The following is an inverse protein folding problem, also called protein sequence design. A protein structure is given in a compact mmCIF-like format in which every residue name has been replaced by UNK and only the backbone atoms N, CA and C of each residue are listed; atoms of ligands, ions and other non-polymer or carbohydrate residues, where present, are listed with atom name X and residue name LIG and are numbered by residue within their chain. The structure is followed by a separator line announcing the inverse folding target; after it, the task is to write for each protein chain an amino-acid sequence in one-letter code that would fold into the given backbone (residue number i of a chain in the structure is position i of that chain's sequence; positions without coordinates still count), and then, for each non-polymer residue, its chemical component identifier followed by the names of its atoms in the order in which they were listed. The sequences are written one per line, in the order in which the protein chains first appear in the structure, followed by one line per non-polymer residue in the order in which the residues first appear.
data_IF_407895274261
#
_entry.id   IF_407895274261
#
_cell.length_a   1.000
_cell.length_b   1.000
_cell.length_c   1.000
_cell.angle_alpha   90.00
_cell.angle_beta   90.00
_cell.angle_gamma   90.00
#
_symmetry.space_group_name_H-M   'P 1'
#
loop_
_entity.id
_entity.type
_entity.pdbx_description
1 polymer ?
#
# COMPACT_ATOMS: atom_id res chain seq x y z
N UNK A 1 -6.34 -0.47 -2.40
CA UNK A 1 -5.93 0.21 -3.23
C UNK A 1 -4.39 1.32 -2.81
N UNK A 2 -3.16 0.15 -3.05
CA UNK A 2 -2.03 1.23 -2.84
C UNK A 2 -2.05 2.37 -3.40
N UNK A 3 -1.21 3.60 -2.78
CA UNK A 3 -0.80 5.02 -3.57
C UNK A 3 -0.17 5.63 -2.65
N UNK A 4 0.87 6.46 -3.22
CA UNK A 4 1.95 7.02 -3.28
C UNK A 4 1.61 8.55 -2.94
N UNK A 5 2.32 9.59 -1.84
CA UNK A 5 1.68 10.76 -1.89
C UNK A 5 2.77 11.72 -2.20
N UNK A 6 3.02 12.09 -3.67
CA UNK A 6 3.60 13.08 -4.48
C UNK A 6 3.16 13.56 -5.35
N UNK A 7 3.43 14.67 -6.40
CA UNK A 7 2.83 14.81 -7.52
C UNK A 7 3.41 13.49 -8.70
N UNK A 8 2.09 13.20 -9.32
CA UNK A 8 2.15 11.66 -9.92
C UNK A 8 3.37 11.45 -10.64
N UNK A 9 3.79 12.66 -11.51
CA UNK A 9 5.09 12.29 -12.32
C UNK A 9 6.37 12.13 -11.21
N UNK A 10 6.05 12.49 -9.61
CA UNK A 10 7.86 12.35 -9.06
C UNK A 10 6.97 10.79 -8.03
N UNK A 11 6.39 9.92 -8.26
CA UNK A 11 5.48 8.97 -7.45
C UNK A 11 6.21 8.11 -8.51
N UNK A 12 5.98 8.22 -9.84
CA UNK A 12 6.04 7.38 -11.21
C UNK A 12 8.00 7.59 -11.16
N UNK A 13 8.49 8.55 -11.14
CA UNK A 13 10.35 8.77 -11.25
C UNK A 13 10.55 7.82 -9.94
N UNK A 14 9.96 7.98 -9.03
CA UNK A 14 10.50 7.15 -7.68
C UNK A 14 10.53 5.63 -7.78
N UNK A 15 9.26 5.14 -8.14
CA UNK A 15 8.79 3.80 -8.75
C UNK A 15 10.11 3.11 -9.57
N UNK A 16 10.05 4.09 -10.74
CA UNK A 16 10.93 3.73 -11.95
C UNK A 16 12.13 3.78 -11.26
N UNK A 17 12.86 4.69 -10.15
CA UNK A 17 14.08 4.43 -9.65
C UNK A 17 14.41 3.18 -9.01
N UNK A 18 13.40 2.58 -8.22
CA UNK A 18 13.54 1.33 -7.59
C UNK A 18 13.11 0.18 -8.37
N UNK A 19 12.42 0.34 -9.19
CA UNK A 19 11.94 -0.51 -10.37
C UNK A 19 11.71 -0.10 -11.26
N UNK A 20 13.13 -0.44 -12.26
CA UNK A 20 13.69 0.09 -13.34
C UNK A 20 12.75 -0.40 -14.23
N UNK A 21 12.08 -2.07 -14.35
CA UNK A 21 11.41 -2.98 -15.03
C UNK A 21 10.26 -2.72 -15.51
N UNK A 22 9.55 -1.72 -14.16
CA UNK A 22 8.35 -1.86 -13.92
C UNK A 22 7.53 -0.77 -15.34
N UNK A 23 6.37 -1.79 -15.73
CA UNK A 23 5.63 -1.20 -16.74
C UNK A 23 4.59 -0.43 -16.03
N UNK A 24 4.54 0.85 -16.39
CA UNK A 24 3.18 1.51 -16.20
C UNK A 24 1.91 1.69 -17.25
N UNK A 25 1.51 1.47 -16.94
CA UNK A 25 0.13 1.25 -17.35
C UNK A 25 -0.71 2.67 -16.98
N UNK A 26 -0.66 3.40 -18.32
CA UNK A 26 -1.55 4.75 -17.78
C UNK A 26 -2.85 4.46 -18.19
N UNK A 27 -3.64 4.95 -17.73
CA UNK A 27 -4.96 5.13 -17.04
C UNK A 27 -5.71 6.19 -17.54
N UNK A 28 -6.42 6.43 -18.46
CA UNK A 28 -7.45 8.22 -18.04
C UNK A 28 -8.53 7.10 -17.64
N UNK A 29 -8.41 6.26 -16.16
CA UNK A 29 -9.55 5.86 -15.93
C UNK A 29 -10.80 7.10 -14.83
N UNK A 30 -11.61 7.17 -15.38
CA UNK A 30 -12.64 7.87 -14.65
C UNK A 30 -12.69 7.05 -13.04
N UNK A 31 -11.52 6.76 -12.67
CA UNK A 31 -11.59 6.18 -10.86
C UNK A 31 -11.09 7.03 -10.08
N UNK A 32 -12.07 7.01 -8.78
CA UNK A 32 -11.90 8.41 -8.17
C UNK A 32 -11.64 7.61 -6.60
N UNK A 33 -10.72 8.00 -5.76
CA UNK A 33 -10.93 7.45 -4.41
C UNK A 33 -11.28 8.78 -3.50
N UNK A 34 -11.97 7.94 -2.76
CA UNK A 34 -12.60 9.05 -1.71
C UNK A 34 -11.67 8.52 -0.51
N UNK A 35 -10.97 9.78 0.29
CA UNK A 35 -10.50 9.98 0.99
C UNK A 35 -11.37 10.22 2.52
N UNK A 36 -10.33 10.52 3.87
CA UNK A 36 -11.10 11.11 4.71
C UNK A 36 -12.07 12.22 4.40
N UNK A 37 -13.74 13.06 5.08
CA UNK A 37 -14.17 13.49 5.03
C UNK A 37 -14.38 13.66 3.67
N UNK A 38 -14.60 14.69 2.87
CA UNK A 38 -15.59 15.16 1.57
C UNK A 38 -14.33 15.00 0.09
N UNK A 39 -13.41 14.42 0.75
CA UNK A 39 -12.28 14.15 -0.26
C UNK A 39 -11.91 13.25 -0.86
N UNK A 40 -11.65 13.47 -2.72
CA UNK A 40 -12.19 12.64 -3.76
C UNK A 40 -10.61 12.89 -4.31
N UNK A 41 -9.70 12.03 -4.90
CA UNK A 41 -8.61 12.06 -5.16
C UNK A 41 -9.09 11.53 -6.98
N UNK A 42 -8.43 11.55 -7.85
CA UNK A 42 -8.10 11.17 -9.10
C UNK A 42 -6.92 10.02 -9.31
N UNK A 43 -7.37 8.79 -9.82
CA UNK A 43 -6.44 7.51 -9.72
C UNK A 43 -6.44 7.49 -11.50
N UNK A 44 -5.08 7.18 -11.50
CA UNK A 44 -4.23 7.56 -12.79
C UNK A 44 -3.87 6.45 -13.47
N UNK A 45 -3.12 6.16 -12.96
CA UNK A 45 -1.71 5.07 -13.14
C UNK A 45 -1.96 3.94 -12.69
N UNK A 46 -1.75 2.45 -12.77
CA UNK A 46 -1.48 1.63 -11.82
C UNK A 46 -0.13 0.56 -12.86
N UNK A 47 0.41 -0.07 -11.76
CA UNK A 47 1.61 -0.93 -12.18
C UNK A 47 2.18 -2.11 -11.27
N UNK A 48 2.33 -3.24 -11.84
CA UNK A 48 2.42 -4.19 -10.92
C UNK A 48 3.83 -3.87 -10.34
N UNK A 49 4.27 -4.54 -9.15
CA UNK A 49 5.19 -4.11 -7.94
C UNK A 49 4.98 -5.33 -7.23
N UNK A 50 7.21 -5.39 -6.91
CA UNK A 50 7.26 -6.60 -5.95
C UNK A 50 7.18 -5.76 -4.64
N UNK A 51 6.88 -6.21 -3.58
CA UNK A 51 6.55 -6.62 -2.30
C UNK A 51 7.42 -7.21 -1.63
N UNK A 52 8.26 -6.44 -0.80
CA UNK A 52 9.16 -6.88 0.44
C UNK A 52 9.52 -6.54 1.58
N UNK A 53 8.73 -7.30 2.51
CA UNK A 53 8.48 -7.23 3.86
C UNK A 53 9.35 -7.81 4.57
N UNK A 54 10.19 -7.18 5.35
CA UNK A 54 11.45 -8.03 6.15
C UNK A 54 11.03 -8.47 7.73
N UNK A 55 11.04 -9.50 8.22
CA UNK A 55 10.61 -9.58 9.65
C UNK A 55 12.13 -9.49 10.29
N UNK A 56 12.25 -9.48 11.07
CA UNK A 56 13.29 -9.48 12.48
C UNK A 56 14.33 -10.57 12.33
N UNK A 57 13.70 -11.53 11.58
CA UNK A 57 14.49 -12.74 11.92
C UNK A 57 15.71 -12.37 10.26
N UNK A 58 15.03 -11.50 9.72
CA UNK A 58 15.59 -11.57 8.28
C UNK A 58 14.49 -12.34 6.94
N UNK A 59 14.02 -13.01 7.67
CA UNK A 59 12.95 -13.89 6.04
C UNK A 59 12.86 -12.43 5.86
N UNK A 60 12.45 -12.59 4.41
CA UNK A 60 11.87 -11.56 3.22
C UNK A 60 10.37 -12.20 3.09
N UNK A 61 9.10 -11.55 3.20
CA UNK A 61 7.90 -11.88 2.27
C UNK A 61 7.87 -11.41 1.11
N UNK A 62 7.86 -11.55 0.55
CA UNK A 62 7.58 -11.46 -1.11
C UNK A 62 6.20 -11.63 -1.76
N UNK A 63 5.84 -11.00 -2.65
CA UNK A 63 4.53 -10.75 -3.21
C UNK A 63 4.59 -9.52 -4.22
N UNK A 64 3.71 -9.87 -5.76
CA UNK A 64 3.50 -8.87 -6.44
C UNK A 64 1.98 -8.80 -6.33
N UNK A 65 1.66 -7.05 -6.45
CA UNK A 65 0.59 -6.51 -6.71
C UNK A 65 0.57 -5.48 -7.13
N UNK A 66 -0.75 -5.37 -7.61
CA UNK A 66 -0.81 -3.67 -8.72
C UNK A 66 -0.75 -2.89 -7.13
N UNK A 67 -0.82 -1.77 -7.50
CA UNK A 67 -0.91 0.14 -7.02
C UNK A 67 -0.96 0.84 -8.07
N UNK A 68 -1.75 1.51 -7.77
CA UNK A 68 -1.91 2.81 -8.29
C UNK A 68 -0.94 4.30 -7.77
N UNK A 69 -1.13 4.88 -8.48
CA UNK A 69 -0.69 6.49 -8.11
C UNK A 69 -1.80 7.20 -7.92
N UNK A 70 -1.98 8.12 -7.40
CA UNK A 70 -3.03 9.13 -6.46
C UNK A 70 -2.05 10.38 -6.53
N UNK A 71 -3.49 11.23 -7.12
CA UNK A 71 -2.65 12.47 -7.23
C UNK A 71 -3.08 13.31 -5.98
N UNK A 72 -1.91 14.12 -5.20
CA UNK A 72 -1.98 14.66 -3.91
C UNK A 72 -2.87 13.74 -2.76
N UNK A 73 -2.28 12.67 -2.20
CA UNK A 73 -3.09 12.21 -1.66
C UNK A 73 -2.39 13.14 0.01
N UNK A 74 -2.90 12.92 1.24
CA UNK A 74 -2.54 13.29 2.43
C UNK A 74 -1.17 12.00 2.85
N UNK A 75 -1.18 11.11 2.58
CA UNK A 75 -0.61 9.60 3.21
C UNK A 75 0.39 9.42 1.97
N UNK A 76 2.01 9.00 2.64
CA UNK A 76 2.96 8.73 1.22
C UNK A 76 3.01 7.29 0.99
N UNK A 77 1.89 6.32 1.79
CA UNK A 77 1.59 4.84 1.13
C UNK A 77 0.27 4.75 2.07
N UNK A 78 -0.33 4.10 0.96
CA UNK A 78 -1.50 3.20 1.89
C UNK A 78 -1.39 2.15 1.20
N UNK A 79 -2.44 1.16 1.97
CA UNK A 79 -1.81 -0.16 1.69
C UNK A 79 -3.59 -0.66 1.71
N UNK A 80 -4.25 -1.21 0.60
CA UNK A 80 -5.89 -1.19 0.73
C UNK A 80 -6.16 -2.56 1.19
N UNK A 81 -7.62 -2.81 1.33
CA UNK A 81 -7.47 -4.30 2.08
C UNK A 81 -7.57 -5.01 1.02
N UNK A 82 -7.84 -4.96 -0.56
CA UNK A 82 -7.67 -5.98 -1.39
C UNK A 82 -6.27 -6.36 -1.53
N UNK A 83 -5.14 -5.90 -1.28
CA UNK A 83 -3.98 -6.89 -0.90
C UNK A 83 -3.73 -7.16 0.14
N UNK A 84 -4.44 -6.41 1.21
CA UNK A 84 -4.56 -7.03 2.45
C UNK A 84 -5.27 -8.89 2.88
N UNK A 85 -6.25 -8.91 1.99
CA UNK A 85 -7.22 -9.70 2.11
C UNK A 85 -6.40 -11.06 1.13
N UNK A 86 -6.38 -10.70 0.03
CA UNK A 86 -5.40 -12.05 -0.45
C UNK A 86 -4.38 -12.20 -0.20
N UNK A 87 -3.43 -11.30 0.74
CA UNK A 87 -2.46 -11.79 1.19
C UNK A 87 -2.47 -12.61 2.99
N UNK A 88 -3.59 -12.43 2.83
CA UNK A 88 -4.73 -12.91 4.35
C UNK A 88 -3.88 -11.87 5.52
N UNK A 89 -3.40 -11.29 5.74
CA UNK A 89 -2.94 -10.82 6.55
C UNK A 89 -4.09 -10.78 7.51
N UNK A 90 -3.21 -10.71 9.14
CA UNK A 90 -3.95 -10.30 10.44
C UNK A 90 -3.18 -9.29 11.24
N UNK A 91 -3.85 -8.74 10.95
CA UNK A 91 -3.39 -7.14 11.51
C UNK A 91 -4.22 -7.47 13.44
N UNK A 92 -3.25 -7.66 14.13
CA UNK A 92 -3.52 -7.38 15.62
C UNK A 92 -2.71 -6.52 16.42
N UNK A 93 -3.76 -5.49 16.85
CA UNK A 93 -3.44 -3.98 17.40
C UNK A 93 -3.04 -4.38 18.66
N UNK A 94 -3.51 -5.16 19.29
CA UNK A 94 -3.08 -5.23 20.64
C UNK A 94 -2.02 -5.95 21.07
N UNK A 95 -1.39 -6.66 20.37
CA UNK A 95 -0.34 -7.10 19.77
C UNK A 95 0.90 -6.05 19.26
N UNK A 96 0.48 -5.59 18.24
CA UNK A 96 0.88 -4.62 17.56
C UNK A 96 2.08 -5.06 16.34
N UNK A 97 1.13 -6.54 15.66
CA UNK A 97 1.61 -7.23 14.87
C UNK A 97 0.64 -7.24 13.56
N UNK A 98 1.57 -6.99 12.38
CA UNK A 98 0.75 -7.43 11.39
C UNK A 98 1.56 -9.45 11.13
N UNK A 99 0.71 -10.38 10.93
CA UNK A 99 1.26 -11.32 9.87
C UNK A 99 0.59 -11.99 8.85
N UNK A 100 1.41 -12.26 7.69
CA UNK A 100 1.12 -12.74 6.61
C UNK A 100 1.44 -14.36 6.30
N UNK A 101 0.13 -15.20 6.59
CA UNK A 101 0.50 -16.12 6.73
C UNK A 101 0.53 -16.97 5.39
N UNK A 102 0.34 -16.72 4.02
CA UNK A 102 0.52 -16.94 2.90
C UNK A 102 2.26 -16.68 2.57
N UNK A 103 2.91 -16.03 3.30
CA UNK A 103 4.11 -15.50 2.94
C UNK A 103 5.05 -16.62 4.30
N UNK A 104 4.43 -17.64 4.40
CA UNK A 104 5.24 -18.78 5.44
C UNK A 104 5.24 -17.94 6.95
N UNK A 105 3.87 -17.29 7.08
CA UNK A 105 3.57 -16.74 8.44
C UNK A 105 4.21 -15.61 9.38
N UNK A 106 4.84 -15.28 8.35
CA UNK A 106 5.65 -14.12 8.59
C UNK A 106 5.61 -12.60 9.56
N UNK A 107 5.77 -12.37 10.69
CA UNK A 107 5.34 -11.93 11.48
C UNK A 107 6.39 -10.26 11.50
N UNK A 108 5.23 -9.17 11.57
CA UNK A 108 6.41 -7.80 11.52
C UNK A 108 5.64 -6.93 12.86
N UNK A 109 6.53 -6.08 13.44
CA UNK A 109 5.65 -5.34 14.48
C UNK A 109 5.56 -3.89 13.34
N UNK A 110 4.36 -3.27 14.03
CA UNK A 110 3.53 -2.48 13.61
C UNK A 110 3.07 -1.70 14.42
N UNK A 111 3.53 0.09 14.45
CA UNK A 111 3.31 0.87 15.00
C UNK A 111 1.70 1.65 15.07
N UNK A 112 0.96 1.83 15.46
CA UNK A 112 -0.19 2.44 14.94
C UNK A 112 0.27 4.03 15.33
N UNK A 113 -0.16 5.29 14.62
CA UNK A 113 -0.10 6.22 14.70
C UNK A 113 -0.93 7.01 15.42
N UNK A 114 -0.39 7.85 16.80
CA UNK A 114 -1.17 8.58 18.06
C UNK A 114 -2.24 9.17 17.08
N UNK A 115 -3.50 8.82 17.68
CA UNK A 115 -4.38 9.92 17.30
C UNK A 115 -5.92 8.58 15.93
N UNK A 116 -4.76 8.09 15.74
CA UNK A 116 -5.80 6.99 14.80
C UNK A 116 -6.80 6.21 15.99
N UNK A 117 -8.30 6.73 15.66
CA UNK A 117 -9.28 5.45 16.57
C UNK A 117 -9.40 4.57 16.34
N UNK A 118 -9.26 3.53 17.14
CA UNK A 118 -8.80 2.41 17.50
C UNK A 118 -10.12 1.60 16.58
N UNK A 119 -10.75 2.27 15.55
CA UNK A 119 -12.51 1.83 14.86
C UNK A 119 -11.78 2.52 13.65
N UNK A 120 -10.55 1.38 12.50
CA UNK A 120 -10.35 1.16 11.16
C UNK A 120 -12.48 1.21 10.61
N UNK A 121 -12.61 2.45 10.02
CA UNK A 121 -14.03 2.19 9.22
C UNK A 121 -13.68 1.06 8.24
N UNK A 122 -13.99 0.07 7.73
CA UNK A 122 -13.76 -0.63 6.80
C UNK A 122 -14.37 0.07 5.35
#
# INVERSE_FOLDING_TARGET
MFSIASPQNEQISLLLQHNPTAIIHRTKTDTKFTGLGDSIYDVYDFTEIDFYIRSKDNIIAHFQREIHTVENPQANALIGIDIASVEGWIIDLDAEKLTIPKCYGISVDITPLPGSDRNFYL
#
